data_IF_330348045848
#
_entry.id   IF_330348045848
#
_cell.length_a   1.000
_cell.length_b   1.000
_cell.length_c   1.000
_cell.angle_alpha   90.00
_cell.angle_beta   90.00
_cell.angle_gamma   90.00
#
_symmetry.space_group_name_H-M   'P 1'
#
loop_
_entity.id
_entity.type
_entity.pdbx_description
1 polymer ?
#
# COMPACT_ATOMS: atom_id res chain seq x y z
N UNK A 1 -1.03 -9.24 0.48
CA UNK A 1 -1.34 -7.94 1.11
C UNK A 1 -1.58 -7.90 2.93
N UNK A 2 -2.14 -8.47 3.29
CA UNK A 2 -2.56 -8.72 4.83
C UNK A 2 -1.04 -8.38 5.68
N UNK A 3 -0.04 -9.40 5.31
CA UNK A 3 0.72 -8.97 6.37
C UNK A 3 1.63 -7.39 6.01
N UNK A 4 1.51 -6.77 4.83
CA UNK A 4 2.23 -5.64 4.79
C UNK A 4 1.19 -4.86 5.32
N UNK A 5 0.11 -4.76 5.06
CA UNK A 5 -1.14 -3.90 5.57
C UNK A 5 -1.11 -3.51 7.46
N UNK A 6 -0.53 -5.29 8.52
CA UNK A 6 -0.73 -4.93 9.51
C UNK A 6 0.92 -4.30 10.29
N UNK A 7 1.47 -4.01 9.06
CA UNK A 7 3.07 -3.56 9.54
C UNK A 7 2.69 -1.92 9.75
N UNK A 8 3.02 -1.47 10.76
CA UNK A 8 2.64 -0.34 11.49
C UNK A 8 3.39 1.11 10.33
N UNK A 9 4.70 0.38 9.98
CA UNK A 9 5.16 1.94 9.48
C UNK A 9 4.79 1.86 7.78
N UNK A 10 4.79 0.67 7.63
CA UNK A 10 3.29 0.56 6.10
C UNK A 10 1.97 1.70 6.18
N UNK A 11 1.62 1.29 7.08
CA UNK A 11 0.14 2.38 7.50
C UNK A 11 0.66 3.72 7.46
N UNK A 12 1.82 4.05 8.21
CA UNK A 12 1.93 5.40 8.62
C UNK A 12 2.73 6.02 7.57
N UNK A 13 3.42 5.39 6.65
CA UNK A 13 4.10 6.15 5.84
C UNK A 13 3.16 6.09 4.54
N UNK A 14 2.62 5.09 4.13
CA UNK A 14 1.79 4.70 2.39
C UNK A 14 0.42 5.04 3.09
N UNK A 15 0.17 4.09 3.70
CA UNK A 15 -1.76 4.19 3.94
C UNK A 15 -2.36 5.93 4.52
N UNK A 16 -1.35 6.30 5.55
CA UNK A 16 -2.34 7.58 6.20
C UNK A 16 -1.11 8.49 5.48
N UNK A 17 -0.25 8.95 5.26
CA UNK A 17 0.98 9.99 5.08
C UNK A 17 0.43 9.89 3.45
N UNK A 18 1.15 9.15 2.76
CA UNK A 18 0.81 8.99 1.14
C UNK A 18 -0.38 9.06 0.80
N UNK A 19 -1.34 8.07 0.88
CA UNK A 19 -2.63 7.83 0.21
C UNK A 19 -3.95 8.96 0.61
N UNK A 20 -3.50 9.40 1.90
CA UNK A 20 -4.95 9.93 2.97
C UNK A 20 -4.20 11.32 2.36
N UNK A 21 -3.01 11.67 3.68
CA UNK A 21 -2.99 12.92 3.87
C UNK A 21 -2.46 14.32 2.58
N UNK A 22 -1.14 13.27 2.48
CA UNK A 22 -0.83 14.04 1.23
C UNK A 22 -1.96 14.23 0.28
N UNK A 23 -2.64 13.29 -0.33
CA UNK A 23 -3.84 13.23 -1.30
C UNK A 23 -4.87 14.91 -0.96
N UNK A 24 -5.41 14.57 0.42
CA UNK A 24 -6.46 15.62 0.78
C UNK A 24 -5.72 17.22 0.64
N UNK A 25 -4.02 17.12 1.20
CA UNK A 25 -3.65 18.34 0.72
C UNK A 25 -3.63 18.87 -0.11
N UNK A 26 -3.19 18.15 -1.21
CA UNK A 26 -3.23 18.53 -2.88
C UNK A 26 -4.82 18.79 -3.42
N UNK A 27 -5.45 17.98 -3.02
CA UNK A 27 -7.02 18.32 -2.95
C UNK A 27 -7.71 20.00 -2.76
N UNK A 28 -6.70 19.61 -1.54
CA UNK A 28 -7.06 21.24 -1.31
C UNK A 28 -5.99 22.06 -2.33
N UNK A 29 -5.40 22.08 -2.44
CA UNK A 29 -4.12 23.38 -3.00
C UNK A 29 -4.54 23.42 -4.44
N UNK A 30 -5.82 22.60 -5.10
CA UNK A 30 -6.46 23.37 -6.34
C UNK A 30 -6.97 23.87 -6.10
N UNK A 31 -8.12 24.37 -4.99
CA UNK A 31 -9.00 25.39 -4.62
C UNK A 31 -7.92 26.64 -3.92
N UNK A 32 -6.51 26.77 -4.12
CA UNK A 32 -5.82 27.94 -3.73
C UNK A 32 -6.09 29.16 -5.42
N UNK A 33 -6.83 29.85 -4.96
CA UNK A 33 -6.60 30.68 -6.57
C UNK A 33 -5.05 30.99 -6.54
N UNK A 34 -4.20 31.24 -6.19
CA UNK A 34 -2.64 31.29 -6.07
C UNK A 34 -2.35 30.54 -7.41
N UNK A 35 -2.44 29.19 -6.87
CA UNK A 35 -2.08 28.01 -7.01
C UNK A 35 -2.99 28.02 -9.16
N UNK A 36 -3.91 28.26 -9.00
CA UNK A 36 -4.56 28.79 -10.10
C UNK A 36 -4.35 29.07 -11.40
N UNK A 37 -3.66 30.70 -10.90
CA UNK A 37 -3.19 31.60 -11.70
C UNK A 37 -1.70 31.38 -12.09
N UNK A 38 -1.14 30.96 -10.74
CA UNK A 38 0.22 30.46 -11.81
C UNK A 38 0.55 28.95 -12.60
N UNK A 39 -0.37 28.29 -12.63
CA UNK A 39 -0.83 27.50 -13.63
C UNK A 39 -0.44 26.11 -12.92
N UNK A 40 -0.22 25.73 -11.80
CA UNK A 40 0.49 25.08 -10.58
C UNK A 40 -0.76 23.39 -10.92
N UNK A 41 -1.61 23.76 -11.64
CA UNK A 41 -2.55 22.63 -10.89
C UNK A 41 -2.38 21.19 -11.72
N UNK A 42 -1.88 21.42 -13.37
CA UNK A 42 -1.28 20.08 -13.75
C UNK A 42 -0.92 19.60 -12.98
N UNK A 43 0.26 20.13 -12.63
CA UNK A 43 1.60 19.11 -11.40
C UNK A 43 0.93 18.73 -10.30
N UNK A 44 0.06 18.99 -9.71
CA UNK A 44 -1.12 18.65 -8.24
C UNK A 44 -2.04 17.60 -8.61
N UNK A 45 -2.07 17.81 -10.24
CA UNK A 45 -3.55 16.64 -10.69
C UNK A 45 -2.85 15.65 -10.94
N UNK A 46 -1.42 15.73 -11.65
CA UNK A 46 -0.65 14.19 -11.66
C UNK A 46 -0.15 13.71 -10.51
N UNK A 47 0.00 14.42 -9.51
CA UNK A 47 0.38 13.31 -8.07
C UNK A 47 -0.66 13.16 -7.76
N UNK A 48 -1.90 13.37 -7.80
CA UNK A 48 -3.39 13.09 -7.38
C UNK A 48 -3.59 11.86 -8.69
N UNK A 49 -3.52 11.73 -9.71
CA UNK A 49 -3.40 10.46 -10.45
C UNK A 49 -2.38 9.38 -10.07
N UNK A 50 -1.30 9.99 -9.69
CA UNK A 50 -0.55 8.87 -9.34
C UNK A 50 -0.90 7.96 -7.99
N UNK A 51 -1.38 8.99 -7.02
CA UNK A 51 -2.10 8.56 -5.79
C UNK A 51 -3.20 7.80 -6.06
N UNK A 52 -3.86 7.65 -7.17
CA UNK A 52 -5.52 6.83 -7.45
C UNK A 52 -5.12 5.72 -8.11
N UNK A 53 -4.01 5.43 -8.58
CA UNK A 53 -3.06 4.54 -9.61
C UNK A 53 -2.73 3.37 -8.59
N UNK A 54 -1.78 3.62 -7.61
CA UNK A 54 -1.50 3.02 -6.46
C UNK A 54 -2.42 2.52 -5.90
N UNK A 55 -3.26 3.25 -5.37
CA UNK A 55 -4.44 2.88 -4.69
C UNK A 55 -5.07 1.75 -5.29
N UNK A 56 -5.32 1.93 -6.53
CA UNK A 56 -5.94 0.95 -7.42
C UNK A 56 -5.45 -0.20 -7.98
N UNK A 57 -3.57 -0.08 -7.91
CA UNK A 57 -3.19 -1.49 -7.51
C UNK A 57 -3.03 -2.37 -6.76
N UNK A 58 -3.20 -1.42 -5.65
CA UNK A 58 -3.07 -2.49 -4.09
C UNK A 58 -4.93 -3.13 -4.30
N UNK A 59 -6.04 -2.58 -4.71
CA UNK A 59 -7.04 -2.59 -4.79
C UNK A 59 -7.01 -4.12 -5.96
N UNK A 60 -6.11 -4.33 -7.09
CA UNK A 60 -6.41 -5.22 -8.13
C UNK A 60 -5.33 -6.46 -6.99
N UNK A 61 -4.39 -6.35 -6.61
CA UNK A 61 -3.54 -7.12 -6.04
C UNK A 61 -4.36 -7.60 -4.69
N UNK A 62 -5.48 -7.13 -4.33
CA UNK A 62 -6.28 -7.55 -2.85
C UNK A 62 -7.30 -8.45 -3.49
N UNK A 63 -7.50 -8.10 -4.93
CA UNK A 63 -8.54 -8.91 -5.77
C UNK A 63 -8.16 -10.11 -6.38
N UNK A 64 -7.16 -9.79 -6.97
CA UNK A 64 -6.64 -11.06 -7.71
C UNK A 64 -5.30 -12.31 -6.48
N UNK A 65 -5.28 -11.87 -5.32
CA UNK A 65 -5.02 -13.09 -5.19
C UNK A 65 -6.09 -13.00 -3.10
N UNK A 66 -6.92 -13.12 -3.18
CA UNK A 66 -7.63 -13.49 -2.41
C UNK A 66 -7.87 -14.82 -2.46
N UNK A 67 -7.74 -15.10 -1.31
CA UNK A 67 -7.58 -17.00 -0.84
C UNK A 67 -6.50 -17.37 -1.12
N UNK A 68 -5.42 -16.99 -1.77
CA UNK A 68 -4.11 -17.12 -1.70
C UNK A 68 -3.40 -18.13 -0.79
N UNK A 69 -2.79 -18.51 -0.46
CA UNK A 69 -1.60 -19.12 0.39
C UNK A 69 -0.45 -17.96 0.12
N UNK A 70 -0.07 -17.42 1.65
CA UNK A 70 0.89 -16.12 1.78
C UNK A 70 2.20 -17.41 1.25
N UNK A 71 3.19 -16.62 0.13
CA UNK A 71 4.27 -17.11 -0.28
C UNK A 71 5.30 -17.13 0.74
N UNK A 72 5.40 -16.14 1.57
CA UNK A 72 6.21 -16.07 2.46
C UNK A 72 5.30 -16.66 4.09
N UNK A 73 6.20 -18.02 4.61
CA UNK A 73 5.49 -18.38 5.73
C UNK A 73 5.87 -17.78 7.01
N UNK A 74 4.97 -17.27 7.87
CA UNK A 74 5.31 -16.72 9.36
C UNK A 74 5.91 -17.40 10.13
N UNK A 75 6.79 -16.70 10.77
CA UNK A 75 7.41 -17.25 11.96
C UNK A 75 6.84 -18.92 12.55
N UNK A 76 5.89 -19.27 12.38
CA UNK A 76 4.86 -20.04 13.14
C UNK A 76 4.76 -21.05 11.94
N UNK A 77 4.37 -20.59 10.89
CA UNK A 77 4.35 -21.79 9.77
C UNK A 77 5.99 -21.74 9.64
N UNK A 78 6.79 -21.47 9.48
CA UNK A 78 8.12 -21.75 9.07
C UNK A 78 8.78 -22.78 10.47
N UNK A 79 8.46 -22.60 11.57
CA UNK A 79 8.47 -23.37 13.00
C UNK A 79 7.94 -24.69 12.10
N UNK A 80 6.70 -24.63 12.18
CA UNK A 80 6.04 -26.03 11.75
C UNK A 80 6.96 -26.87 10.53
N UNK A 81 7.43 -26.02 9.30
CA UNK A 81 7.69 -26.45 8.19
C UNK A 81 8.99 -27.05 8.08
N UNK A 82 10.10 -26.49 9.27
CA UNK A 82 11.32 -27.20 10.40
C UNK A 82 10.84 -28.52 10.86
N UNK A 83 9.61 -28.28 11.73
CA UNK A 83 9.88 -29.46 12.50
C UNK A 83 9.37 -30.99 11.40
N UNK A 84 8.65 -30.76 10.75
CA UNK A 84 8.35 -32.02 9.96
C UNK A 84 9.33 -32.27 9.14
N UNK A 85 10.12 -31.32 8.54
CA UNK A 85 11.54 -31.66 7.97
C UNK A 85 13.10 -32.46 8.62
N UNK A 86 12.25 -32.53 10.12
CA UNK A 86 13.46 -32.96 11.15
C UNK A 86 12.62 -34.64 11.01
N UNK A 87 11.78 -34.97 11.05
CA UNK A 87 10.77 -36.20 11.50
C UNK A 87 10.74 -36.94 10.29
N UNK A 88 11.39 -36.15 8.95
CA UNK A 88 11.29 -37.25 7.89
C UNK A 88 12.97 -37.90 7.63
N UNK A 89 13.94 -37.46 8.57
CA UNK A 89 14.70 -38.50 8.92
C UNK A 89 15.18 -39.07 9.72
N UNK A 90 14.30 -40.60 9.61
CA UNK A 90 14.77 -41.77 10.15
C UNK A 90 14.33 -42.71 9.69
#
# INVERSE_FOLDING_TARGET
MNRLRKNPDFQLVIENGYLRDKVLASFSLLAVPQIKKEGHRPDIMEDLVAGSNLKYYFAMIDNAYEGCTNPIPSDSEEEALLAEQNDGVK
#
